data_IF_806221515790
#
_entry.id   IF_806221515790
#
_cell.length_a   1.000
_cell.length_b   1.000
_cell.length_c   1.000
_cell.angle_alpha   90.00
_cell.angle_beta   90.00
_cell.angle_gamma   90.00
#
_symmetry.space_group_name_H-M   'P 1'
#
loop_
_entity.id
_entity.type
_entity.pdbx_description
1 polymer ?
#
# COMPACT_ATOMS: atom_id res chain seq x y z
N UNK A 1 1.49 4.02 20.82
CA UNK A 1 0.89 2.77 21.18
C UNK A 1 2.28 2.41 22.11
N UNK A 2 1.79 2.43 23.21
CA UNK A 2 2.46 2.51 24.75
C UNK A 2 2.95 1.64 24.99
N UNK A 3 2.94 0.47 24.29
CA UNK A 3 3.44 -1.25 24.79
C UNK A 3 4.71 -0.96 23.49
N UNK A 4 5.04 -0.08 22.87
CA UNK A 4 6.47 -0.31 21.63
C UNK A 4 7.36 1.06 22.46
N UNK A 5 6.86 1.53 23.87
CA UNK A 5 7.30 3.11 23.99
C UNK A 5 8.71 2.85 25.46
N UNK A 6 8.04 1.73 25.87
CA UNK A 6 8.85 1.16 27.16
C UNK A 6 9.89 0.22 26.77
N UNK A 7 11.07 0.37 27.01
CA UNK A 7 12.03 -0.62 26.56
C UNK A 7 12.24 -2.15 27.02
N UNK A 8 11.36 -1.92 28.54
CA UNK A 8 10.94 -3.60 29.24
C UNK A 8 9.80 -4.23 28.58
N UNK A 9 8.79 -3.54 28.03
CA UNK A 9 7.18 -4.01 26.88
C UNK A 9 7.74 -4.37 25.62
N UNK A 10 8.78 -3.82 25.06
CA UNK A 10 8.85 -3.60 23.19
C UNK A 10 9.27 -5.51 23.12
N UNK A 11 10.04 -6.24 23.90
CA UNK A 11 9.95 -7.76 23.43
C UNK A 11 9.08 -8.23 23.80
N UNK A 12 7.74 -7.89 24.21
CA UNK A 12 6.62 -8.51 24.99
C UNK A 12 6.07 -8.41 23.84
N UNK A 13 5.98 -7.09 23.38
CA UNK A 13 5.33 -6.70 22.42
C UNK A 13 5.19 -7.17 20.78
N UNK A 14 6.37 -7.46 20.93
CA UNK A 14 7.00 -7.91 19.54
C UNK A 14 6.36 -9.17 19.26
N UNK A 15 6.77 -10.04 20.45
CA UNK A 15 6.82 -11.79 20.64
C UNK A 15 4.91 -11.96 20.23
N UNK A 16 3.85 -10.68 20.75
CA UNK A 16 2.85 -10.82 20.73
C UNK A 16 2.14 -10.34 19.51
N UNK A 17 2.72 -9.56 18.65
CA UNK A 17 2.82 -9.18 17.21
C UNK A 17 2.78 -10.28 16.25
N UNK A 18 3.58 -11.29 16.62
CA UNK A 18 4.25 -12.26 16.22
C UNK A 18 3.28 -13.41 16.25
N UNK A 19 3.15 -13.59 16.89
CA UNK A 19 2.12 -14.61 17.66
C UNK A 19 0.70 -14.41 17.23
N UNK A 20 0.52 -13.04 17.20
CA UNK A 20 -0.83 -12.73 16.58
C UNK A 20 -1.20 -12.83 14.74
N UNK A 21 -0.20 -12.79 14.08
CA UNK A 21 0.28 -12.57 13.29
C UNK A 21 0.43 -14.11 12.17
N UNK A 22 0.97 -15.45 13.34
CA UNK A 22 0.82 -16.62 12.92
C UNK A 22 -0.42 -16.98 12.89
N UNK A 23 -1.00 -16.87 13.97
CA UNK A 23 -2.49 -17.35 14.28
C UNK A 23 -3.46 -16.86 13.35
N UNK A 24 -3.52 -15.72 12.76
CA UNK A 24 -4.23 -15.49 11.35
C UNK A 24 -4.05 -16.17 10.26
N UNK A 25 -2.55 -16.34 10.22
CA UNK A 25 -2.24 -17.23 8.93
C UNK A 25 -2.69 -18.59 9.46
N UNK A 26 -2.60 -18.95 10.68
CA UNK A 26 -2.72 -20.75 10.40
C UNK A 26 -4.47 -20.71 10.71
N UNK A 27 -5.20 -19.20 10.49
CA UNK A 27 -6.50 -19.53 10.13
C UNK A 27 -7.09 -19.20 9.09
N UNK A 28 -5.67 -18.86 8.09
CA UNK A 28 -5.96 -18.40 6.66
C UNK A 28 -6.33 -17.48 6.42
N UNK A 29 -6.31 -16.58 7.35
CA UNK A 29 -6.84 -14.84 7.09
C UNK A 29 -6.75 -14.07 5.86
N UNK A 30 -7.21 -13.59 5.16
CA UNK A 30 -6.69 -12.50 3.91
C UNK A 30 -6.75 -11.12 4.78
N UNK A 31 -5.61 -10.63 4.21
CA UNK A 31 -5.55 -9.44 5.09
C UNK A 31 -6.75 -8.05 4.33
N UNK A 32 -7.06 -8.69 3.57
CA UNK A 32 -8.55 -7.90 3.94
C UNK A 32 -9.58 -8.20 5.02
N UNK A 33 -9.70 -9.49 5.44
CA UNK A 33 -10.04 -9.51 6.53
C UNK A 33 -9.88 -9.17 7.90
N UNK A 34 -8.53 -9.07 7.77
CA UNK A 34 -7.63 -8.73 9.07
C UNK A 34 -7.71 -7.11 9.22
N UNK A 35 -8.15 -6.66 8.05
CA UNK A 35 -8.00 -5.02 8.69
C UNK A 35 -9.56 -5.04 9.16
N UNK A 36 -10.68 -5.27 8.64
CA UNK A 36 -11.76 -5.54 8.80
C UNK A 36 -12.13 -6.06 10.74
N UNK A 37 -11.36 -7.38 10.93
CA UNK A 37 -11.14 -7.83 12.22
C UNK A 37 -10.59 -6.87 13.19
N UNK A 38 -9.52 -5.76 12.50
CA UNK A 38 -8.46 -5.05 13.47
C UNK A 38 -9.58 -3.86 13.26
N UNK A 39 -10.60 -3.34 12.82
CA UNK A 39 -11.80 -2.42 12.86
C UNK A 39 -11.11 -0.97 12.30
N UNK A 40 -10.03 -1.77 11.48
CA UNK A 40 -9.36 -0.12 10.72
C UNK A 40 -10.27 0.28 10.10
N UNK A 41 -10.90 -0.31 9.04
CA UNK A 41 -12.38 0.35 8.73
C UNK A 41 -13.53 1.28 8.97
N UNK A 42 -13.36 1.15 10.07
CA UNK A 42 -14.16 2.83 11.03
C UNK A 42 -12.94 3.71 11.46
N UNK A 43 -11.76 3.59 10.77
CA UNK A 43 -10.55 5.11 11.32
C UNK A 43 -10.03 4.79 10.24
N UNK A 44 -11.13 4.71 8.60
CA UNK A 44 -10.18 5.56 7.57
C UNK A 44 -9.94 6.89 7.07
N UNK A 45 -10.35 7.76 8.38
CA UNK A 45 -10.26 9.09 8.02
C UNK A 45 -7.87 9.51 9.00
N UNK A 46 -7.89 8.67 9.56
CA UNK A 46 -6.58 8.59 9.99
C UNK A 46 -6.08 7.37 9.96
N UNK A 47 -6.51 6.01 9.18
CA UNK A 47 -5.97 5.12 9.61
C UNK A 47 -4.89 5.08 9.43
N UNK A 48 -3.61 5.99 8.37
CA UNK A 48 -2.15 5.80 8.55
C UNK A 48 -1.75 5.73 9.45
N UNK A 49 -2.33 6.93 10.80
CA UNK A 49 -1.99 7.26 12.25
C UNK A 49 -1.83 6.36 12.83
N UNK A 50 -3.05 5.14 12.56
CA UNK A 50 -3.46 4.24 13.60
C UNK A 50 -2.43 3.56 13.48
N UNK A 51 -1.46 2.85 14.98
CA UNK A 51 -0.39 1.98 15.22
C UNK A 51 -0.87 1.10 14.50
N UNK A 52 -2.49 0.54 14.29
CA UNK A 52 -2.81 -0.85 14.45
C UNK A 52 -2.36 -1.25 12.70
N UNK A 53 -2.66 -0.08 12.21
CA UNK A 53 -2.06 -0.49 10.83
C UNK A 53 -0.98 -0.79 10.65
N UNK A 54 0.08 -0.16 11.03
CA UNK A 54 1.38 -1.37 10.99
C UNK A 54 1.54 -2.56 11.10
N UNK A 55 0.76 -2.78 12.38
CA UNK A 55 0.57 -4.42 12.33
C UNK A 55 -0.16 -5.19 10.91
N UNK A 56 -1.24 -4.70 10.69
CA UNK A 56 -1.35 -5.17 9.19
C UNK A 56 -0.47 -5.02 8.62
N UNK A 57 -0.36 -3.65 8.25
CA UNK A 57 0.95 -3.67 7.01
C UNK A 57 2.44 -4.66 6.97
N UNK A 58 2.59 -5.06 8.32
CA UNK A 58 3.31 -6.10 8.48
C UNK A 58 2.71 -7.53 8.42
N UNK A 59 1.97 -7.68 8.74
CA UNK A 59 0.84 -9.23 8.53
C UNK A 59 0.88 -9.30 6.69
N UNK A 60 0.99 -8.68 6.45
CA UNK A 60 1.34 -9.23 4.61
C UNK A 60 2.35 -9.10 4.39
N UNK A 61 3.64 -8.37 4.38
CA UNK A 61 4.20 -8.72 4.33
C UNK A 61 5.08 -10.51 4.70
N UNK A 62 4.64 -10.87 5.78
CA UNK A 62 4.78 -12.24 6.92
C UNK A 62 3.84 -13.43 6.07
N UNK A 63 2.80 -12.81 5.16
CA UNK A 63 1.99 -13.97 4.52
C UNK A 63 2.79 -14.47 2.97
N UNK A 64 3.34 -13.21 2.52
CA UNK A 64 4.28 -13.42 1.29
C UNK A 64 5.20 -14.23 1.27
N UNK A 65 6.18 -13.88 2.84
CA UNK A 65 7.63 -14.48 3.33
C UNK A 65 7.01 -16.29 3.25
N UNK A 66 6.08 -16.30 3.92
CA UNK A 66 5.76 -18.00 3.93
C UNK A 66 5.17 -18.72 2.89
N UNK A 67 5.18 -18.00 1.49
CA UNK A 67 4.54 -18.58 0.29
C UNK A 67 3.66 -19.11 -0.27
N UNK A 68 2.22 -18.57 0.54
CA UNK A 68 0.84 -19.19 1.00
C UNK A 68 -0.20 -18.65 -0.62
N UNK A 69 0.99 -17.95 -1.80
CA UNK A 69 0.18 -17.32 -2.52
C UNK A 69 1.03 -16.17 -3.55
N UNK A 70 -0.16 -15.34 -4.42
CA UNK A 70 0.79 -14.52 -4.93
C UNK A 70 1.52 -12.99 -4.34
N UNK A 71 2.46 -12.82 -4.85
CA UNK A 71 2.86 -11.65 -3.74
C UNK A 71 1.97 -10.23 -3.01
N UNK A 72 2.48 -10.10 -2.23
CA UNK A 72 1.18 -9.03 -1.38
C UNK A 72 1.32 -8.09 -2.04
N UNK A 73 0.24 -7.12 -2.77
CA UNK A 73 0.55 -5.88 -2.83
C UNK A 73 -0.84 -5.09 -1.66
N UNK A 74 -0.22 -4.31 -0.53
CA UNK A 74 -1.19 -3.48 0.32
C UNK A 74 -2.02 -2.56 -0.46
N UNK A 75 -1.31 -2.19 -1.90
CA UNK A 75 -2.83 -0.81 -2.59
C UNK A 75 -4.18 -1.93 -3.43
N UNK A 76 -3.21 -2.78 -3.47
CA UNK A 76 -4.50 -3.80 -4.08
C UNK A 76 -6.17 -4.20 -2.83
N UNK A 77 -5.87 -4.67 -1.69
CA UNK A 77 -6.36 -4.60 -0.59
C UNK A 77 -7.11 -2.78 -0.61
N UNK A 78 -6.02 -1.97 -0.08
CA UNK A 78 -6.84 -0.72 0.19
C UNK A 78 -7.68 -0.20 -0.99
N UNK A 79 -7.56 -0.49 -2.14
CA UNK A 79 -8.04 -0.21 -3.25
C UNK A 79 -10.01 -0.74 -3.19
N UNK A 80 -9.81 -1.78 -2.93
CA UNK A 80 -11.02 -2.00 -2.75
C UNK A 80 -11.92 -1.79 -0.80
N UNK A 81 -11.08 -1.56 -0.33
CA UNK A 81 -11.54 -0.57 1.25
C UNK A 81 -12.05 0.91 1.05
N UNK A 82 -11.11 0.95 0.35
CA UNK A 82 -11.38 3.04 -0.22
C UNK A 82 -12.56 2.98 -1.11
N UNK A 83 -12.95 1.81 -1.82
CA UNK A 83 -13.72 1.78 -2.67
C UNK A 83 -13.20 2.18 -4.16
N UNK A 84 -11.89 2.57 -4.61
CA UNK A 84 -11.59 2.57 -5.33
C UNK A 84 -10.32 3.16 -5.77
N UNK A 85 -9.56 2.93 -6.93
CA UNK A 85 -8.52 3.67 -7.12
C UNK A 85 -8.33 4.89 -6.71
N UNK A 86 -9.26 5.83 -7.71
CA UNK A 86 -8.90 6.98 -6.96
C UNK A 86 -9.71 7.63 -5.46
N UNK A 87 -10.42 7.26 -4.75
CA UNK A 87 -10.44 7.12 -3.56
C UNK A 87 -8.86 7.02 -2.92
N UNK A 88 -8.38 5.86 -3.15
CA UNK A 88 -7.21 5.49 -2.64
C UNK A 88 -6.25 6.87 -2.87
N UNK A 89 -6.04 6.94 -4.14
CA UNK A 89 -5.31 8.04 -4.63
C UNK A 89 -5.09 8.94 -3.87
N UNK A 90 -6.39 9.87 -3.93
CA UNK A 90 -6.67 11.00 -3.39
C UNK A 90 -5.99 11.04 -1.68
N UNK A 91 -6.43 10.04 -1.09
CA UNK A 91 -6.10 9.75 0.53
C UNK A 91 -4.85 10.07 0.72
N UNK A 92 -3.81 8.94 0.24
CA UNK A 92 -2.73 8.91 0.00
C UNK A 92 -1.36 10.22 -0.50
N UNK A 93 -2.56 10.55 -1.08
CA UNK A 93 -1.60 11.99 -1.80
C UNK A 93 -2.04 12.87 -0.52
N UNK A 94 -2.62 13.25 -0.13
CA UNK A 94 -3.46 13.78 1.71
C UNK A 94 -2.14 13.60 2.28
N UNK A 95 -2.27 12.10 2.08
CA UNK A 95 -1.05 11.48 3.42
C UNK A 95 0.30 11.88 3.26
N UNK A 96 0.70 12.05 2.42
CA UNK A 96 2.00 11.74 1.69
C UNK A 96 2.37 13.14 2.20
N UNK A 97 1.66 14.67 2.29
CA UNK A 97 2.27 15.87 2.83
C UNK A 97 2.35 15.93 4.39
N UNK A 98 1.50 15.02 4.58
CA UNK A 98 1.17 15.13 6.33
C UNK A 98 3.05 14.58 7.05
N UNK A 99 3.57 15.05 7.39
CA UNK A 99 5.00 14.60 8.03
C UNK A 99 4.97 13.27 8.75
N UNK A 100 4.26 13.05 9.64
CA UNK A 100 3.67 11.63 9.76
C UNK A 100 3.60 10.34 9.58
N UNK A 101 2.83 10.44 8.39
CA UNK A 101 2.23 9.71 7.49
C UNK A 101 2.76 9.24 6.16
N UNK A 102 3.48 10.50 5.78
CA UNK A 102 4.84 10.87 4.65
C UNK A 102 4.82 9.36 4.01
N UNK A 103 5.95 8.92 4.76
CA UNK A 103 6.94 7.52 4.48
C UNK A 103 6.03 6.64 4.06
N UNK A 104 4.68 6.18 4.87
CA UNK A 104 3.72 5.25 4.78
C UNK A 104 2.93 5.51 3.80
N UNK A 105 2.79 6.54 3.25
CA UNK A 105 2.04 7.21 2.68
C UNK A 105 2.60 6.86 1.23
N UNK A 106 4.35 7.04 0.54
CA UNK A 106 4.78 7.21 -0.67
C UNK A 106 5.07 5.59 -0.44
N UNK A 107 5.27 4.84 0.58
CA UNK A 107 5.64 3.35 -0.21
C UNK A 107 3.93 2.95 -0.73
N UNK A 108 3.22 3.00 -0.15
CA UNK A 108 1.73 2.38 -0.30
C UNK A 108 1.47 3.46 -2.27
N UNK A 109 2.08 4.59 -2.58
CA UNK A 109 1.47 4.84 -4.01
C UNK A 109 2.50 4.29 -4.60
N UNK A 110 3.81 3.87 -4.31
CA UNK A 110 4.79 2.84 -5.07
C UNK A 110 4.11 1.78 -5.38
N UNK A 111 3.37 0.88 -4.41
CA UNK A 111 2.64 -0.09 -4.81
C UNK A 111 1.67 0.17 -5.45
N UNK A 112 0.41 1.20 -5.46
CA UNK A 112 -0.25 1.41 -6.32
C UNK A 112 0.15 1.54 -7.94
N UNK A 113 0.94 2.46 -7.95
CA UNK A 113 1.69 2.78 -9.34
C UNK A 113 2.05 1.34 -10.14
N UNK A 114 2.72 0.23 -8.81
CA UNK A 114 3.04 -0.83 -9.80
C UNK A 114 2.10 -1.60 -10.02
N UNK A 115 0.45 -1.57 -8.99
CA UNK A 115 -0.04 -2.36 -9.56
C UNK A 115 -1.21 -1.92 -10.46
N UNK A 116 -0.82 -0.53 -10.81
CA UNK A 116 -2.05 -0.13 -11.95
C UNK A 116 -0.74 -0.36 -13.68
N UNK A 117 0.38 -0.50 -13.47
CA UNK A 117 1.59 -0.87 -14.19
C UNK A 117 0.94 -2.53 -14.33
N UNK A 118 1.16 -2.91 -13.89
CA UNK A 118 0.27 -4.35 -14.06
C UNK A 118 -0.43 -4.76 -14.35
N UNK A 119 -1.69 -4.11 -14.29
CA UNK A 119 -3.20 -4.13 -15.13
C UNK A 119 -2.78 -3.62 -16.49
N UNK A 120 -1.75 -2.62 -17.12
CA UNK A 120 -1.44 -1.99 -18.10
C UNK A 120 -2.32 -0.59 -18.23
N UNK A 121 -2.61 -0.14 -17.09
CA UNK A 121 -3.41 1.05 -16.99
C UNK A 121 -2.94 2.12 -17.83
N UNK A 122 -3.74 2.50 -18.85
CA UNK A 122 -3.41 3.86 -19.28
C UNK A 122 -2.73 5.12 -18.84
N UNK A 123 -2.06 5.35 -19.58
CA UNK A 123 -1.12 6.45 -18.84
C UNK A 123 -2.13 7.69 -18.59
N UNK A 124 -2.88 8.18 -19.17
CA UNK A 124 -3.88 9.41 -19.10
C UNK A 124 -4.66 9.27 -17.60
N UNK A 125 -4.98 8.12 -17.65
CA UNK A 125 -5.42 7.88 -16.27
C UNK A 125 -4.92 7.59 -15.09
N UNK A 126 -3.54 7.41 -14.91
CA UNK A 126 -2.13 6.98 -14.08
C UNK A 126 -2.23 9.19 -13.98
N UNK A 127 -1.88 9.50 -14.78
CA UNK A 127 -1.52 11.31 -14.71
C UNK A 127 -2.98 12.14 -13.86
N UNK A 128 -4.15 11.25 -14.33
CA UNK A 128 -5.52 12.13 -13.59
C UNK A 128 -5.05 10.99 -11.86
N UNK A 129 -5.10 10.04 -11.77
CA UNK A 129 -5.64 9.08 -10.62
C UNK A 129 -3.93 10.02 -9.86
N UNK A 130 -2.87 10.89 -9.98
CA UNK A 130 -1.71 11.25 -9.24
C UNK A 130 -1.90 12.54 -9.37
N UNK A 131 -2.74 13.42 -9.65
CA UNK A 131 -3.21 14.67 -9.57
C UNK A 131 -1.92 15.28 -10.30
N UNK A 132 -1.33 15.24 -11.50
CA UNK A 132 -0.57 15.58 -11.83
C UNK A 132 0.12 17.11 -12.19
N UNK A 133 -1.53 17.22 -13.24
CA UNK A 133 -1.43 18.78 -13.40
C UNK A 133 -1.50 19.61 -12.42
N UNK A 134 -1.87 19.58 -11.08
CA UNK A 134 -2.57 20.25 -10.07
C UNK A 134 -1.31 20.37 -9.36
N UNK A 135 0.22 19.37 -9.28
CA UNK A 135 1.29 19.47 -8.33
C UNK A 135 2.12 20.20 -8.90
N UNK A 136 3.20 20.18 -7.77
CA UNK A 136 4.26 20.99 -7.71
C UNK A 136 5.05 20.33 -8.91
N UNK A 137 6.32 20.95 -9.38
CA UNK A 137 7.24 20.40 -10.24
C UNK A 137 8.17 19.63 -9.62
N UNK A 138 8.61 19.59 -8.05
CA UNK A 138 8.83 18.41 -7.57
C UNK A 138 8.27 17.88 -6.55
N UNK A 139 7.27 17.92 -7.16
CA UNK A 139 6.15 17.34 -6.25
C UNK A 139 6.09 15.46 -6.49
N UNK A 140 5.59 14.56 -5.02
CA UNK A 140 5.83 13.22 -5.58
C UNK A 140 5.41 12.52 -6.61
N UNK A 141 3.72 13.01 -7.05
CA UNK A 141 3.31 12.64 -8.08
C UNK A 141 4.04 12.77 -8.96
N UNK A 142 4.70 13.69 -9.70
CA UNK A 142 5.03 14.12 -11.31
C UNK A 142 6.42 13.34 -11.06
N UNK A 143 7.30 12.59 -9.70
CA UNK A 143 8.17 11.61 -9.83
C UNK A 143 7.54 10.39 -10.38
N UNK A 144 6.35 10.19 -9.10
CA UNK A 144 6.23 8.37 -9.14
C UNK A 144 5.56 8.57 -11.01
N UNK A 145 4.68 9.41 -11.56
CA UNK A 145 4.00 9.11 -12.84
C UNK A 145 5.29 9.17 -14.05
N UNK A 146 6.89 9.68 -13.54
CA UNK A 146 7.64 9.77 -14.80
C UNK A 146 8.07 8.18 -15.05
N UNK A 147 8.57 7.80 -13.37
CA UNK A 147 9.26 6.44 -13.40
C UNK A 147 7.79 5.01 -14.01
N UNK A 148 6.17 5.46 -13.90
CA UNK A 148 5.27 4.47 -14.34
C UNK A 148 5.22 4.86 -16.09
N UNK A 149 5.65 6.31 -16.54
CA UNK A 149 5.32 6.01 -17.87
C UNK A 149 6.78 5.41 -18.60
N UNK A 150 7.70 5.80 -17.91
CA UNK A 150 9.19 4.97 -18.57
C UNK A 150 9.22 3.14 -18.53
N UNK A 151 8.33 2.88 -17.80
CA UNK A 151 7.90 1.20 -17.19
C UNK A 151 6.83 0.92 -18.17
N UNK A 152 6.12 1.72 -18.39
CA UNK A 152 4.90 1.14 -19.44
C UNK A 152 5.30 1.10 -20.89
N UNK A 153 6.49 1.94 -21.58
CA UNK A 153 6.88 1.79 -22.55
C UNK A 153 7.57 0.85 -22.91
N UNK A 154 8.35 0.49 -21.77
CA UNK A 154 9.46 -0.81 -22.15
C UNK A 154 8.69 -2.05 -22.21
N UNK A 155 7.49 -2.48 -21.27
CA UNK A 155 6.27 -3.00 -21.33
C UNK A 155 6.02 -3.22 -22.82
N UNK A 156 5.19 -2.22 -23.11
CA UNK A 156 4.59 -2.09 -24.24
C UNK A 156 5.16 -2.80 -25.62
N UNK A 157 6.79 -1.96 -25.48
CA UNK A 157 7.65 -2.33 -26.74
C UNK A 157 7.84 -3.85 -26.80
N UNK A 158 8.00 -4.47 -25.14
CA UNK A 158 8.35 -5.60 -25.18
C UNK A 158 7.11 -6.87 -26.22
N UNK A 159 5.83 -6.32 -25.37
CA UNK A 159 4.85 -6.91 -25.90
C UNK A 159 4.58 -6.81 -27.46
N UNK A 160 5.06 -6.07 -27.99
CA UNK A 160 4.99 -5.33 -29.34
C UNK A 160 5.74 -6.31 -30.38
N UNK A 161 7.26 -6.54 -29.72
CA UNK A 161 8.42 -7.21 -30.11
C UNK A 161 8.06 -9.17 -30.30
N UNK A 162 7.12 -9.55 -28.54
CA UNK A 162 7.02 -10.76 -29.22
C UNK A 162 5.78 -11.33 -29.65
N UNK A 163 4.79 -10.76 -30.55
CA UNK A 163 3.94 -10.68 -31.54
C UNK A 163 4.00 -10.57 -33.00
N UNK A 164 5.18 -10.30 -33.34
CA UNK A 164 5.73 -10.51 -34.47
C UNK A 164 6.52 -11.58 -34.76
#
# INVERSE_FOLDING_TARGET
MAGYEAPSTANIAKRLESELQRDWLLAKQYPYDVFIMMNLDRTLDNVFENPLFRIWYNYGHYVTTMNLGSKWNPAAALTRIYGGSTNLADVLLAAEKVPSTKAIAMEILNWQVTLWLHRLMYPERVYSLLRVRESAVGDASRFLYREYIEAYREVMHLLSRNTR
#
